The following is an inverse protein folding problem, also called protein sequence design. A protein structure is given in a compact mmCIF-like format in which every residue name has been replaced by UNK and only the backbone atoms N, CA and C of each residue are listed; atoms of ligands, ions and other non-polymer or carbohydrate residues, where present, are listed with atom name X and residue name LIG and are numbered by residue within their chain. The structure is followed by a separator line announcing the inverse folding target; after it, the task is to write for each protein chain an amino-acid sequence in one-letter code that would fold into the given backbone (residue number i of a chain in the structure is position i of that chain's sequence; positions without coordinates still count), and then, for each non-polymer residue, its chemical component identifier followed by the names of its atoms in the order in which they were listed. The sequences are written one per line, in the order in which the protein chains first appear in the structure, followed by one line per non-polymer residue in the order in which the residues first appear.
data_IF_791274973532
#
_entry.id   IF_791274973532
#
_cell.length_a   1.000
_cell.length_b   1.000
_cell.length_c   1.000
_cell.angle_alpha   90.00
_cell.angle_beta   90.00
_cell.angle_gamma   90.00
#
_symmetry.space_group_name_H-M   'P 1'
#
loop_
_entity.id
_entity.type
_entity.pdbx_description
1 polymer ?
#
# COMPACT_ATOMS: atom_id res chain seq x y z
N UNK A 1 19.86 -7.07 -4.60
CA UNK A 1 19.08 -6.88 -5.71
C UNK A 1 20.00 -6.07 -6.77
N UNK A 2 19.98 -6.34 -8.08
CA UNK A 2 20.85 -6.66 -9.23
C UNK A 2 20.44 -4.90 -9.32
N UNK A 3 21.51 -4.38 -10.43
CA UNK A 3 21.31 -2.98 -10.99
C UNK A 3 19.97 -2.58 -11.67
N UNK A 4 19.17 -3.43 -12.15
CA UNK A 4 18.32 -3.24 -13.25
C UNK A 4 17.32 -3.68 -12.22
N UNK A 5 17.23 -3.99 -11.02
CA UNK A 5 15.79 -4.14 -10.01
C UNK A 5 16.01 -2.64 -9.50
N UNK A 6 17.38 -2.19 -9.53
CA UNK A 6 17.53 -0.57 -8.23
C UNK A 6 17.11 0.32 -9.44
N UNK A 7 17.56 -0.12 -10.65
CA UNK A 7 16.84 0.93 -11.41
C UNK A 7 15.39 1.36 -11.97
N UNK A 8 14.80 0.46 -11.61
CA UNK A 8 13.24 -0.04 -11.91
C UNK A 8 12.62 0.51 -10.66
N UNK A 9 13.20 0.51 -9.49
CA UNK A 9 12.92 1.20 -7.92
C UNK A 9 12.90 2.34 -7.72
N UNK A 10 14.10 2.72 -8.44
CA UNK A 10 14.57 4.36 -8.51
C UNK A 10 13.34 5.31 -9.43
N UNK A 11 13.24 4.79 -10.62
CA UNK A 11 11.76 5.50 -11.57
C UNK A 11 10.83 5.30 -10.98
N UNK A 12 10.12 3.97 -10.34
CA UNK A 12 9.35 4.00 -10.07
C UNK A 12 9.28 5.45 -8.56
N UNK A 13 10.01 5.24 -7.96
CA UNK A 13 10.27 6.43 -6.62
C UNK A 13 10.08 7.57 -7.17
N UNK A 14 10.44 7.87 -8.72
CA UNK A 14 10.46 8.97 -9.25
C UNK A 14 9.25 9.72 -9.68
N UNK A 15 8.84 8.52 -10.90
CA UNK A 15 8.26 8.95 -11.94
C UNK A 15 6.22 8.32 -11.37
N UNK A 16 6.02 7.20 -10.36
CA UNK A 16 4.96 6.79 -10.21
C UNK A 16 4.51 6.82 -9.19
N UNK A 17 5.37 6.24 -8.16
CA UNK A 17 5.23 6.69 -6.49
C UNK A 17 4.47 7.93 -6.07
N UNK A 18 4.94 9.14 -6.56
CA UNK A 18 4.54 10.80 -6.27
C UNK A 18 3.30 10.78 -7.08
N UNK A 19 2.50 9.84 -8.17
CA UNK A 19 1.10 9.51 -8.39
C UNK A 19 0.23 9.33 -7.40
N UNK A 20 0.74 8.19 -6.94
CA UNK A 20 0.30 7.45 -5.75
C UNK A 20 0.07 8.63 -4.64
N UNK A 21 0.85 8.92 -4.22
CA UNK A 21 0.83 10.07 -2.70
C UNK A 21 -0.32 10.94 -2.70
N UNK A 22 0.12 11.61 -4.23
CA UNK A 22 -1.42 12.30 -4.73
C UNK A 22 -2.90 11.94 -4.83
N UNK A 23 -3.27 10.80 -5.44
CA UNK A 23 -4.38 10.28 -5.75
C UNK A 23 -4.97 9.87 -4.34
N UNK A 24 -3.91 9.54 -3.27
CA UNK A 24 -4.48 9.09 -1.87
C UNK A 24 -4.73 10.59 -1.12
N UNK A 25 -3.92 11.61 -1.24
CA UNK A 25 -4.37 12.79 -0.51
C UNK A 25 -5.19 13.60 -1.02
N UNK A 26 -6.19 13.80 -2.44
CA UNK A 26 -7.17 14.13 -3.24
C UNK A 26 -7.86 13.13 -2.25
N UNK A 27 -8.22 11.67 -2.04
CA UNK A 27 -9.30 11.02 -2.11
C UNK A 27 -9.57 11.13 -0.75
N UNK A 28 -8.61 11.44 0.09
CA UNK A 28 -8.30 11.64 1.91
C UNK A 28 -9.16 12.77 2.11
N UNK A 29 -8.61 14.07 1.74
CA UNK A 29 -8.47 15.38 1.77
C UNK A 29 -7.62 15.68 2.96
N UNK A 30 -6.52 14.84 3.15
CA UNK A 30 -5.59 14.96 4.37
C UNK A 30 -4.06 14.45 3.92
N UNK A 31 -2.85 14.72 3.87
CA UNK A 31 -1.75 13.92 3.50
C UNK A 31 -1.43 12.72 4.86
N UNK A 32 -1.32 11.74 4.08
CA UNK A 32 -1.14 10.36 4.48
C UNK A 32 0.14 10.17 3.90
N UNK A 33 0.92 10.06 5.10
CA UNK A 33 2.33 9.55 4.96
C UNK A 33 2.84 8.22 4.56
N UNK A 34 3.25 8.16 3.23
CA UNK A 34 3.59 6.81 3.04
C UNK A 34 4.94 6.16 3.35
N UNK A 35 5.42 5.34 3.67
CA UNK A 35 6.66 4.53 4.34
C UNK A 35 7.03 3.41 3.32
N UNK A 36 7.38 3.13 2.45
CA UNK A 36 7.94 1.92 1.75
C UNK A 36 9.53 1.44 1.80
N UNK A 37 9.48 0.16 2.95
CA UNK A 37 10.93 -0.40 2.84
C UNK A 37 11.30 -0.70 1.59
N UNK A 38 11.61 0.63 0.72
CA UNK A 38 12.39 0.29 -0.68
C UNK A 38 13.03 -0.87 -1.28
N UNK A 39 14.16 -0.80 -0.59
CA UNK A 39 15.17 -2.00 -0.65
C UNK A 39 14.84 -3.72 -0.54
N UNK A 40 13.49 -4.01 -0.05
CA UNK A 40 12.44 -5.22 -0.10
C UNK A 40 11.88 -5.24 -0.81
N UNK A 41 11.57 -4.51 -1.92
CA UNK A 41 10.67 -4.34 -2.66
C UNK A 41 11.42 -5.03 -4.08
N UNK A 42 10.35 -5.41 -5.07
CA UNK A 42 10.64 -6.19 -6.24
C UNK A 42 11.69 -7.72 -5.61
N UNK A 43 11.55 -8.12 -6.91
CA UNK A 43 12.34 -9.58 -7.07
C UNK A 43 13.42 -9.81 -8.01
N UNK A 44 14.01 -10.21 -7.75
CA UNK A 44 15.52 -10.45 -8.98
C UNK A 44 14.94 -11.23 -10.36
N UNK A 45 15.41 -10.88 -11.31
CA UNK A 45 14.96 -10.94 -12.54
C UNK A 45 13.42 -10.61 -13.07
N UNK A 46 12.93 -10.02 -12.17
CA UNK A 46 11.91 -9.24 -12.49
C UNK A 46 11.57 -7.48 -12.41
N UNK A 47 12.60 -7.33 -12.97
CA UNK A 47 12.61 -5.71 -13.29
C UNK A 47 11.60 -5.06 -14.01
N UNK A 48 11.25 -5.73 -14.78
CA UNK A 48 10.36 -5.30 -15.69
C UNK A 48 8.92 -5.38 -15.29
N UNK A 49 8.52 -6.12 -14.30
CA UNK A 49 7.18 -6.09 -13.46
C UNK A 49 7.02 -5.51 -12.41
N UNK A 50 8.09 -4.39 -11.94
CA UNK A 50 8.37 -3.90 -10.63
C UNK A 50 7.08 -2.66 -10.65
N UNK A 51 6.80 -2.41 -11.92
CA UNK A 51 5.81 -0.93 -11.76
C UNK A 51 4.23 -1.34 -11.29
N UNK A 52 4.31 -2.78 -12.24
CA UNK A 52 2.77 -3.52 -12.24
C UNK A 52 2.69 -3.80 -11.19
N UNK A 53 3.66 -4.89 -10.32
CA UNK A 53 3.58 -5.06 -8.87
C UNK A 53 3.38 -4.30 -8.08
N UNK A 54 3.73 -3.47 -8.22
CA UNK A 54 3.71 -2.31 -6.69
C UNK A 54 2.77 -2.13 -6.94
N UNK A 55 1.85 -1.61 -7.79
CA UNK A 55 0.59 -0.63 -7.69
C UNK A 55 -0.03 -1.54 -7.59
N UNK A 56 -0.60 -3.02 -8.50
CA UNK A 56 -1.07 -4.33 -8.47
C UNK A 56 -1.38 -4.65 -7.08
N UNK A 57 -0.74 -4.85 -6.38
CA UNK A 57 -0.53 -5.54 -4.98
C UNK A 57 -0.56 -4.74 -3.70
N UNK A 58 0.12 -3.51 -3.68
CA UNK A 58 0.82 -2.62 -2.88
C UNK A 58 -0.44 -1.32 -3.08
N UNK A 59 -0.28 -0.85 -3.64
CA UNK A 59 -1.03 0.64 -3.50
C UNK A 59 -2.76 0.56 -4.31
N UNK A 60 -3.23 -0.19 -5.30
CA UNK A 60 -4.49 -0.37 -5.80
C UNK A 60 -5.33 -0.67 -4.97
N UNK A 61 -4.99 -2.08 -4.18
CA UNK A 61 -6.21 -2.53 -3.55
C UNK A 61 -6.08 -1.72 -2.44
N UNK A 62 -5.65 -0.86 -1.77
CA UNK A 62 -5.63 0.33 -0.43
C UNK A 62 -6.51 1.39 -1.56
N UNK A 63 -6.06 1.93 -2.83
CA UNK A 63 -6.84 2.59 -3.38
C UNK A 63 -8.74 2.39 -3.47
N UNK A 64 -8.70 1.17 -3.59
CA UNK A 64 -10.18 0.64 -3.71
C UNK A 64 -11.21 0.36 -2.12
N UNK A 65 -10.06 -0.10 -0.98
CA UNK A 65 -10.40 -0.02 -0.12
C UNK A 65 -10.93 1.22 0.75
N UNK A 66 -10.00 2.27 0.35
CA UNK A 66 -10.54 3.74 0.91
C UNK A 66 -11.72 4.35 0.16
N UNK A 67 -11.42 4.14 -0.65
CA UNK A 67 -12.81 4.10 -1.71
C UNK A 67 -14.34 3.72 -1.43
N UNK A 68 -13.90 2.45 -1.16
CA UNK A 68 -15.13 1.82 -0.38
C UNK A 68 -15.51 2.77 1.24
N UNK A 69 -14.45 3.33 1.91
CA UNK A 69 -14.79 3.57 3.42
C UNK A 69 -15.15 4.83 3.03
N UNK A 70 -14.55 5.90 2.42
CA UNK A 70 -14.94 7.38 2.21
C UNK A 70 -15.80 7.65 1.66
N UNK A 71 -17.38 7.06 1.75
CA UNK A 71 -18.46 7.56 1.08
C UNK A 71 -19.39 8.37 1.74
N UNK A 72 -18.86 8.84 2.72
CA UNK A 72 -19.46 10.02 3.35
C UNK A 72 -18.65 10.74 4.82
N UNK A 73 -19.25 12.01 4.52
CA UNK A 73 -18.29 13.04 6.00
C UNK A 73 -17.72 12.17 7.06
N UNK A 74 -18.61 11.45 7.61
CA UNK A 74 -18.78 10.57 8.90
C UNK A 74 -17.49 9.94 8.78
N UNK A 75 -17.08 8.98 7.92
CA UNK A 75 -15.94 8.04 7.44
C UNK A 75 -15.04 8.65 7.15
N UNK A 76 -14.85 9.71 6.23
CA UNK A 76 -13.92 10.55 5.97
C UNK A 76 -13.08 11.01 6.95
N UNK A 77 -14.19 11.62 8.38
CA UNK A 77 -13.45 12.16 9.37
C UNK A 77 -12.50 10.81 10.62
N UNK A 78 -13.85 10.00 10.39
CA UNK A 78 -12.67 8.75 10.91
C UNK A 78 -11.35 8.69 10.39
N UNK A 79 -11.23 8.46 8.87
CA UNK A 79 -9.99 8.83 8.57
C UNK A 79 -9.26 9.41 8.74
N UNK A 80 -9.77 10.81 9.09
CA UNK A 80 -8.68 11.74 8.91
C UNK A 80 -8.33 11.55 10.42
N UNK A 81 -9.06 11.06 11.36
CA UNK A 81 -8.67 11.19 12.46
C UNK A 81 -7.81 10.13 13.14
N UNK A 82 -8.25 8.87 12.57
CA UNK A 82 -7.36 7.72 12.79
C UNK A 82 -6.83 6.46 11.86
N UNK A 83 -6.49 7.40 11.00
CA UNK A 83 -5.34 6.37 9.49
C UNK A 83 -4.23 8.03 8.81
N UNK A 84 -3.05 7.70 9.73
CA UNK A 84 -2.53 8.63 9.59
C UNK A 84 -1.01 8.29 8.53
N UNK A 85 -0.68 6.80 8.78
CA UNK A 85 0.61 6.37 7.81
C UNK A 85 0.11 4.71 7.29
N UNK A 86 0.57 4.30 6.40
CA UNK A 86 0.75 3.56 5.43
C UNK A 86 2.29 3.12 5.41
N UNK A 87 2.72 1.54 5.65
CA UNK A 87 3.62 1.12 6.10
C UNK A 87 3.69 0.00 4.98
N UNK A 88 4.88 0.08 4.17
CA UNK A 88 4.78 -0.98 2.78
C UNK A 88 6.21 -1.34 3.16
N UNK A 89 6.40 -3.48 3.42
CA UNK A 89 7.54 -4.24 3.18
C UNK A 89 7.26 -5.42 2.23
N UNK A 90 8.40 -5.69 1.88
CA UNK A 90 8.37 -6.88 1.06
C UNK A 90 8.62 -7.85 2.23
N UNK A 91 9.09 -7.93 3.65
CA UNK A 91 9.74 -8.68 4.61
C UNK A 91 8.27 -9.14 5.36
N UNK A 92 8.34 -10.61 5.32
CA UNK A 92 7.02 -11.09 5.90
C UNK A 92 7.04 -11.43 7.01
N UNK A 93 5.96 -10.89 8.08
CA UNK A 93 6.02 -11.55 9.13
C UNK A 93 5.98 -13.33 9.31
N UNK A 94 6.86 -13.34 10.85
CA UNK A 94 6.89 -14.66 11.65
C UNK A 94 5.86 -15.48 11.20
N UNK A 95 4.74 -14.63 11.74
CA UNK A 95 3.09 -15.11 12.44
C UNK A 95 2.48 -15.14 11.26
N UNK A 96 3.47 -14.83 9.70
CA UNK A 96 2.41 -14.35 8.09
C UNK A 96 1.16 -14.08 8.82
N UNK A 97 0.76 -12.69 9.61
CA UNK A 97 0.05 -11.92 9.23
C UNK A 97 0.13 -10.83 8.69
N UNK A 98 0.04 -10.28 7.21
CA UNK A 98 0.54 -9.82 6.53
C UNK A 98 0.07 -8.36 6.44
N UNK A 99 -1.12 -8.30 7.38
CA UNK A 99 -1.72 -6.93 7.43
C UNK A 99 -2.24 -6.50 8.86
N UNK A 100 -2.14 -5.41 9.49
CA UNK A 100 -1.94 -4.75 10.75
C UNK A 100 -2.03 -3.52 10.74
N UNK A 101 -2.59 -3.34 11.74
CA UNK A 101 -2.98 -1.85 12.23
C UNK A 101 -2.31 -1.33 13.66
N UNK A 102 -2.31 -0.18 14.11
CA UNK A 102 -1.71 -0.11 15.33
C UNK A 102 -1.17 1.34 14.99
N UNK A 103 -1.08 1.99 15.96
CA UNK A 103 -1.20 3.71 16.68
C UNK A 103 -1.01 4.01 15.17
N UNK A 104 -1.88 4.31 14.48
CA UNK A 104 -2.91 4.82 13.79
C UNK A 104 -1.96 4.56 12.15
N UNK A 105 -1.51 3.68 12.39
CA UNK A 105 -0.48 3.27 11.08
C UNK A 105 -1.38 1.70 10.77
N UNK A 106 -1.45 1.58 9.50
CA UNK A 106 -1.44 0.11 8.56
C UNK A 106 -0.34 -0.11 8.42
N UNK A 107 -0.14 -0.94 8.27
CA UNK A 107 1.25 -2.24 8.20
C UNK A 107 1.08 -3.50 7.14
N UNK A 108 1.52 -3.27 6.35
CA UNK A 108 1.08 -4.10 4.75
C UNK A 108 2.96 -4.54 4.60
N UNK A 109 2.72 -5.98 4.44
CA UNK A 109 3.75 -6.91 4.82
C UNK A 109 4.14 -7.94 4.15
N UNK A 110 3.89 -7.86 2.97
CA UNK A 110 3.70 -8.98 1.88
C UNK A 110 5.14 -9.21 1.09
N UNK A 111 5.57 -10.08 0.97
CA UNK A 111 6.33 -10.30 -0.30
C UNK A 111 6.18 -10.16 -1.54
N UNK A 112 7.35 -8.97 -2.27
CA UNK A 112 6.92 -8.59 -3.52
C UNK A 112 6.54 -9.90 -4.76
N UNK A 113 5.84 -10.19 -5.80
CA UNK A 113 5.74 -11.15 -6.71
C UNK A 113 4.54 -12.07 -5.52
N UNK A 114 3.64 -11.59 -4.78
CA UNK A 114 2.46 -12.50 -4.66
C UNK A 114 1.37 -12.33 -5.00
N UNK A 115 0.65 -13.00 -4.89
CA UNK A 115 -0.49 -13.26 -6.03
C UNK A 115 -1.47 -11.90 -6.28
N UNK A 116 -1.45 -11.57 -7.53
CA UNK A 116 -1.45 -10.75 -8.20
C UNK A 116 -3.28 -10.68 -8.24
N UNK A 117 -3.69 -11.96 -8.87
CA UNK A 117 -5.33 -12.34 -8.94
C UNK A 117 -5.90 -11.95 -7.63
N UNK A 118 -5.20 -11.73 -6.38
CA UNK A 118 -5.94 -11.38 -5.10
C UNK A 118 -6.71 -10.34 -4.41
N UNK A 119 -6.22 -9.06 -6.23
CA UNK A 119 -7.25 -8.18 -5.98
C UNK A 119 -8.07 -7.61 -4.93
N UNK A 120 -9.43 -8.22 -5.49
CA UNK A 120 -10.49 -8.11 -4.62
C UNK A 120 -10.49 -8.12 -3.12
N UNK A 121 -9.64 -9.49 -2.72
CA UNK A 121 -9.46 -10.26 -1.82
C UNK A 121 -8.58 -9.30 -0.63
N UNK A 122 -7.37 -8.77 -1.21
CA UNK A 122 -7.06 -7.88 -0.34
C UNK A 122 -7.37 -6.71 -0.21
N UNK A 123 -8.50 -5.95 -1.35
CA UNK A 123 -9.71 -4.77 -1.01
C UNK A 123 -9.98 -5.11 0.23
N UNK A 124 -10.72 -6.34 0.19
CA UNK A 124 -12.01 -6.22 1.15
C UNK A 124 -10.91 -6.73 2.53
N UNK A 125 -9.98 -7.21 2.92
CA UNK A 125 -9.34 -7.37 3.87
C UNK A 125 -8.77 -5.83 4.78
N UNK A 126 -8.14 -5.45 3.55
CA UNK A 126 -7.96 -3.62 3.96
C UNK A 126 -8.99 -3.13 4.37
N UNK A 127 -10.63 -3.14 4.00
CA UNK A 127 -11.83 -2.43 4.37
C UNK A 127 -11.79 -3.00 6.03
N UNK A 128 -12.04 -4.46 6.14
CA UNK A 128 -12.06 -4.92 7.59
C UNK A 128 -11.04 -4.32 8.54
N UNK A 129 -10.03 -4.40 8.41
CA UNK A 129 -8.65 -3.79 8.96
C UNK A 129 -9.12 -2.29 9.55
N UNK A 130 -9.33 -1.33 8.47
CA UNK A 130 -9.48 -0.55 8.52
C UNK A 130 -10.81 0.44 9.08
N UNK A 131 -11.86 -0.24 9.09
CA UNK A 131 -12.84 -0.39 9.53
C UNK A 131 -13.03 -0.81 10.93
N UNK A 132 -12.51 -2.13 11.27
CA UNK A 132 -12.18 -2.19 12.85
C UNK A 132 -11.51 -1.63 13.37
N UNK A 133 -10.68 -0.42 13.36
CA UNK A 133 -9.76 0.24 14.14
C UNK A 133 -10.17 1.49 13.64
N UNK A 134 -11.02 2.18 12.67
CA UNK A 134 -11.26 3.58 12.78
C UNK A 134 -12.78 3.58 13.90
#
# INVERSE_FOLDING_TARGET
MGLAERRASAQYQQNVFPVWQKKFNDLLGYPLEIEVDWPTMGEDGLAHLFEWGMNVIYFEPLMLALQAIAVDDFSKQALRDGFKKYYVSGVEPENRVFFSFSDKTLFYQLKFGGNENDLPDRRDRLVQILEKNL
#
